data_IF_851189138785
#
_entry.id   IF_851189138785
#
_cell.length_a   1.000
_cell.length_b   1.000
_cell.length_c   1.000
_cell.angle_alpha   90.00
_cell.angle_beta   90.00
_cell.angle_gamma   90.00
#
_symmetry.space_group_name_H-M   'P 1'
#
loop_
_entity.id
_entity.type
_entity.pdbx_description
1 polymer ?
#
# COMPACT_ATOMS: atom_id res chain seq x y z
N UNK A 1 -4.37 -5.15 20.13
CA UNK A 1 -3.48 -5.22 19.18
C UNK A 1 -3.34 -4.10 18.24
N UNK A 2 -2.45 -2.96 17.63
CA UNK A 2 -2.82 -2.36 16.51
C UNK A 2 -1.61 -2.83 15.62
N UNK A 3 -2.51 -2.35 14.49
CA UNK A 3 -1.55 -2.96 13.18
C UNK A 3 -1.40 -1.13 11.98
N UNK A 4 0.63 -1.23 12.14
CA UNK A 4 0.85 -0.58 11.50
C UNK A 4 1.20 -0.37 9.74
N UNK A 5 0.22 0.03 9.04
CA UNK A 5 0.40 0.16 7.97
C UNK A 5 0.84 1.31 7.33
N UNK A 6 1.70 1.49 5.91
CA UNK A 6 2.00 2.36 5.06
C UNK A 6 1.62 2.48 3.81
N UNK A 7 1.33 2.99 3.04
CA UNK A 7 0.76 3.15 1.41
C UNK A 7 1.50 4.54 1.27
N UNK A 8 1.92 4.20 -0.21
CA UNK A 8 2.83 5.42 -1.11
C UNK A 8 1.43 5.98 -2.25
N UNK A 9 1.62 7.19 -2.14
CA UNK A 9 1.25 8.11 -3.35
C UNK A 9 2.02 8.18 -5.10
N UNK A 10 2.12 7.48 -5.72
CA UNK A 10 3.20 7.27 -6.87
C UNK A 10 2.32 7.62 -8.08
N UNK A 11 3.09 8.91 -8.12
CA UNK A 11 2.68 9.61 -9.28
C UNK A 11 4.01 9.89 -10.83
N UNK A 12 2.73 9.88 -11.60
CA UNK A 12 3.94 9.70 -13.00
C UNK A 12 3.77 11.08 -13.61
N UNK A 13 4.88 11.41 -14.66
CA UNK A 13 5.32 12.59 -14.92
C UNK A 13 4.08 13.12 -15.63
N UNK A 14 2.91 12.30 -16.08
CA UNK A 14 1.65 12.72 -16.95
C UNK A 14 0.46 13.34 -15.82
N UNK A 15 1.06 13.07 -13.88
CA UNK A 15 0.07 13.77 -13.13
C UNK A 15 -0.96 12.20 -12.75
N UNK A 16 -0.80 11.11 -13.19
CA UNK A 16 -0.95 9.73 -13.43
C UNK A 16 -1.06 9.54 -11.81
N UNK A 17 -2.00 8.74 -11.31
CA UNK A 17 -1.90 7.95 -9.98
C UNK A 17 -1.83 6.30 -9.64
N UNK A 18 -0.81 6.10 -9.64
CA UNK A 18 -0.73 4.30 -9.85
C UNK A 18 -1.64 3.58 -8.51
N UNK A 19 -2.29 3.09 -8.73
CA UNK A 19 -3.39 1.87 -8.06
C UNK A 19 -3.47 0.27 -8.29
N UNK A 20 -3.66 0.02 -7.51
CA UNK A 20 -4.38 -1.60 -7.68
C UNK A 20 -5.47 -1.78 -7.50
N UNK A 21 -6.39 -2.93 -8.54
CA UNK A 21 -7.64 -3.39 -7.63
C UNK A 21 -7.54 -4.29 -6.98
N UNK A 22 -7.95 -4.63 -6.06
CA UNK A 22 -8.23 -5.55 -5.00
C UNK A 22 -8.79 -7.12 -5.94
N UNK A 23 -7.43 -8.22 -5.82
CA UNK A 23 -8.39 -9.54 -6.42
C UNK A 23 -9.16 -10.12 -6.11
N UNK A 24 -9.81 -10.71 -6.34
CA UNK A 24 -10.73 -11.57 -5.63
C UNK A 24 -10.20 -12.58 -4.62
N UNK A 25 -11.70 -12.96 -3.38
CA UNK A 25 -11.47 -13.86 -2.37
C UNK A 25 -10.37 -12.84 -1.17
N UNK A 26 -9.85 -11.83 -1.56
CA UNK A 26 -9.69 -10.76 -0.70
C UNK A 26 -10.31 -10.06 0.30
N UNK A 27 -10.58 -9.70 1.28
CA UNK A 27 -11.04 -8.32 2.03
C UNK A 27 -11.19 -6.72 1.25
N UNK A 28 -12.12 -6.79 0.79
CA UNK A 28 -12.06 -5.35 0.08
C UNK A 28 -11.85 -6.09 -1.57
N UNK A 29 -12.28 -7.18 -1.90
CA UNK A 29 -12.47 -7.34 -3.10
C UNK A 29 -12.94 -6.58 -4.13
N UNK A 30 -12.50 -6.03 -5.53
CA UNK A 30 -12.72 -5.02 -6.49
C UNK A 30 -12.89 -3.55 -6.28
N UNK A 31 -12.20 -3.30 -4.97
CA UNK A 31 -11.75 -1.64 -4.20
C UNK A 31 -10.10 -1.55 -5.29
N UNK A 32 -9.86 -0.35 -5.40
CA UNK A 32 -8.70 0.30 -5.36
C UNK A 32 -7.94 0.46 -4.25
N UNK A 33 -6.50 0.37 -4.20
CA UNK A 33 -6.03 0.37 -3.39
C UNK A 33 -4.11 1.00 -3.77
N UNK A 34 -3.76 1.91 -2.91
CA UNK A 34 -2.37 2.36 -3.15
C UNK A 34 -1.24 1.42 -2.51
N UNK A 35 -0.07 1.19 -3.49
CA UNK A 35 1.05 0.34 -3.08
C UNK A 35 0.82 1.03 -1.50
N UNK A 36 1.70 -0.41 -0.97
CA UNK A 36 1.98 -0.15 0.47
C UNK A 36 2.14 -1.78 1.27
N UNK A 37 2.06 -1.57 2.49
CA UNK A 37 2.31 -2.88 2.96
C UNK A 37 2.15 -2.61 4.84
N UNK A 38 2.10 -3.83 5.36
CA UNK A 38 1.81 -3.83 6.91
C UNK A 38 3.51 -3.39 7.23
N UNK A 39 3.91 -3.18 8.67
CA UNK A 39 4.68 -2.45 9.36
C UNK A 39 5.22 -3.61 9.96
N UNK A 40 6.33 -4.10 9.91
CA UNK A 40 7.17 -5.50 10.85
C UNK A 40 7.61 -5.09 12.27
N UNK A 41 7.69 -5.66 13.09
CA UNK A 41 7.84 -5.60 14.44
C UNK A 41 9.59 -5.27 14.46
N UNK A 42 9.72 -3.94 14.67
CA UNK A 42 11.15 -3.03 14.48
C UNK A 42 11.22 -2.78 13.30
N UNK A 43 10.33 -2.48 12.20
CA UNK A 43 11.19 -2.14 10.79
C UNK A 43 10.47 -0.49 11.14
N UNK A 44 11.51 0.26 10.45
CA UNK A 44 11.15 1.67 9.95
C UNK A 44 9.75 1.63 9.17
N UNK A 45 8.92 2.53 8.76
CA UNK A 45 8.23 3.08 8.18
C UNK A 45 8.42 3.51 6.61
N UNK A 46 9.71 4.25 6.45
CA UNK A 46 10.03 4.00 5.52
C UNK A 46 10.81 2.83 4.95
N UNK A 47 11.32 2.03 5.61
CA UNK A 47 11.83 0.99 5.11
C UNK A 47 10.42 -0.26 4.95
N UNK A 48 9.37 0.07 5.69
CA UNK A 48 8.38 -1.10 5.30
C UNK A 48 7.56 -0.36 3.92
N UNK A 49 8.11 0.84 3.50
CA UNK A 49 7.30 1.49 2.40
C UNK A 49 7.92 1.34 0.95
N UNK A 50 9.44 1.18 1.07
CA UNK A 50 10.62 0.46 0.17
C UNK A 50 10.04 -0.61 -0.45
N UNK A 51 10.29 -1.82 0.71
CA UNK A 51 10.22 -3.57 0.21
C UNK A 51 8.96 -3.63 -1.19
#
# INVERSE_FOLDING_TARGET
>A
MSIHVVAAIIRSKENQILIARRREGKSLAGYFEFPGGKVDEGESHEVALIR
#
